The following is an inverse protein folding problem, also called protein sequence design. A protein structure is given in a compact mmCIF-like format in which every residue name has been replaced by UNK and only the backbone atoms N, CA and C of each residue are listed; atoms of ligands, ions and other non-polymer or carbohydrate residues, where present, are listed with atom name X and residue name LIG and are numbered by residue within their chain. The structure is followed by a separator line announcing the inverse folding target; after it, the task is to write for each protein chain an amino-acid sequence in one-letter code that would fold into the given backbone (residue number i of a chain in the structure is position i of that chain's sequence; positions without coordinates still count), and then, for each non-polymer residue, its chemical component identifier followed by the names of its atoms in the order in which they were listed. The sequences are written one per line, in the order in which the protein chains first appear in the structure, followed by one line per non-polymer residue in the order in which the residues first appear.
data_IF_873280618782
#
_entry.id   IF_873280618782
#
_cell.length_a   1.000
_cell.length_b   1.000
_cell.length_c   1.000
_cell.angle_alpha   90.00
_cell.angle_beta   90.00
_cell.angle_gamma   90.00
#
_symmetry.space_group_name_H-M   'P 1'
#
loop_
_entity.id
_entity.type
_entity.pdbx_description
1 polymer ?
#
# COMPACT_ATOMS: atom_id res chain seq x y z
N UNK A 1 -29.55 6.90 5.56
CA UNK A 1 -28.30 6.38 5.21
C UNK A 1 -28.48 5.87 3.63
N UNK A 2 -28.81 7.53 3.00
CA UNK A 2 -29.79 7.07 1.49
C UNK A 2 -28.91 7.65 0.64
N UNK A 3 -27.52 8.37 0.85
CA UNK A 3 -26.85 9.15 -0.28
C UNK A 3 -25.50 7.98 -0.88
N UNK A 4 -25.24 7.12 -0.65
CA UNK A 4 -24.33 6.50 -1.07
C UNK A 4 -24.58 5.80 -2.31
N UNK A 5 -25.83 5.90 -2.53
CA UNK A 5 -26.53 4.47 -3.73
C UNK A 5 -26.55 6.01 -5.10
N UNK A 6 -26.29 7.14 -4.67
CA UNK A 6 -26.70 7.81 -5.68
C UNK A 6 -25.59 8.03 -7.12
N UNK A 7 -24.24 7.71 -6.48
CA UNK A 7 -22.92 7.70 -7.11
C UNK A 7 -23.13 6.21 -8.01
N UNK A 8 -23.75 5.17 -7.74
CA UNK A 8 -23.50 3.85 -8.00
C UNK A 8 -24.61 3.52 -8.71
N UNK A 9 -25.94 3.96 -8.43
CA UNK A 9 -27.20 3.16 -8.86
C UNK A 9 -27.40 3.18 -10.32
N UNK A 10 -26.56 3.66 -10.97
CA UNK A 10 -26.13 3.68 -12.63
C UNK A 10 -25.33 2.09 -12.87
N UNK A 11 -24.76 2.40 -11.83
CA UNK A 11 -23.74 0.67 -11.78
C UNK A 11 -24.69 -0.31 -11.39
N UNK A 12 -25.65 -0.12 -10.97
CA UNK A 12 -26.39 -1.49 -10.18
C UNK A 12 -27.84 -1.27 -10.81
N UNK A 13 -28.33 -0.35 -11.82
CA UNK A 13 -29.57 -0.77 -12.23
C UNK A 13 -29.73 -2.23 -13.19
N UNK A 14 -28.82 -2.67 -13.81
CA UNK A 14 -29.07 -4.10 -14.90
C UNK A 14 -28.45 -4.93 -13.69
N UNK A 15 -28.63 -5.35 -12.53
CA UNK A 15 -28.22 -6.29 -11.74
C UNK A 15 -29.75 -6.92 -11.08
N UNK A 16 -29.68 -7.90 -10.72
CA UNK A 16 -30.73 -8.25 -10.13
C UNK A 16 -30.53 -8.37 -8.71
N UNK A 17 -31.06 -7.92 -7.81
CA UNK A 17 -31.12 -7.71 -6.19
C UNK A 17 -29.87 -8.65 -5.92
N UNK A 18 -30.21 -9.95 -6.15
CA UNK A 18 -28.94 -10.82 -5.47
C UNK A 18 -27.50 -10.24 -6.20
N UNK A 19 -27.82 -10.38 -7.27
CA UNK A 19 -26.13 -9.56 -7.56
C UNK A 19 -25.93 -8.23 -7.08
N UNK A 20 -26.79 -7.40 -7.04
CA UNK A 20 -26.57 -6.15 -6.32
C UNK A 20 -25.97 -6.57 -5.06
N UNK A 21 -26.34 -7.09 -3.90
CA UNK A 21 -26.10 -7.25 -2.59
C UNK A 21 -24.46 -7.90 -2.80
N UNK A 22 -24.47 -8.77 -3.27
CA UNK A 22 -23.33 -9.74 -3.70
C UNK A 22 -21.91 -8.58 -4.42
N UNK A 23 -22.41 -7.84 -5.41
CA UNK A 23 -21.23 -6.58 -5.25
C UNK A 23 -21.24 -5.76 -4.31
N UNK A 24 -22.63 -5.02 -3.67
CA UNK A 24 -22.11 -4.51 -2.39
C UNK A 24 -21.35 -5.11 -1.06
N UNK A 25 -21.71 -6.35 -0.94
CA UNK A 25 -21.00 -6.94 0.12
C UNK A 25 -19.09 -6.87 -0.42
N UNK A 26 -19.36 -7.53 -1.03
CA UNK A 26 -17.96 -7.15 -1.86
C UNK A 26 -16.90 -6.06 -2.04
N UNK A 27 -17.79 -4.51 -2.71
CA UNK A 27 -17.33 -3.61 -2.35
C UNK A 27 -17.15 -3.10 -0.77
N UNK A 28 -18.21 -3.19 0.25
CA UNK A 28 -17.88 -2.53 1.48
C UNK A 28 -16.50 -3.67 1.91
N UNK A 29 -16.62 -4.83 1.65
CA UNK A 29 -15.29 -5.76 2.53
C UNK A 29 -14.14 -5.04 1.97
N UNK A 30 -13.82 -5.14 0.33
CA UNK A 30 -12.31 -4.61 0.07
C UNK A 30 -12.11 -3.21 0.61
N UNK A 31 -13.94 -2.33 0.51
CA UNK A 31 -12.81 -0.89 1.44
C UNK A 31 -12.56 -0.82 2.70
N UNK A 32 -13.53 -1.56 3.59
CA UNK A 32 -13.51 -1.41 5.36
C UNK A 32 -12.54 -2.55 5.81
N UNK A 33 -12.52 -3.65 5.52
CA UNK A 33 -11.58 -4.67 5.87
C UNK A 33 -10.54 -3.82 6.05
N UNK A 34 -9.81 -4.14 7.15
CA UNK A 34 -8.51 -4.11 7.76
C UNK A 34 -7.53 -4.89 7.08
N UNK A 35 -7.78 -6.24 6.70
CA UNK A 35 -6.69 -6.92 5.86
C UNK A 35 -7.35 -7.35 4.73
N UNK A 36 -6.54 -7.72 3.75
CA UNK A 36 -7.13 -8.23 1.74
C UNK A 36 -7.91 -9.52 2.84
N UNK A 37 -9.18 -9.87 2.03
CA UNK A 37 -10.55 -10.61 1.51
C UNK A 37 -10.17 -11.54 1.25
N UNK A 38 -10.87 -13.08 1.24
CA UNK A 38 -10.71 -13.94 0.81
C UNK A 38 -12.02 -14.07 -0.52
N UNK A 39 -11.80 -14.51 -1.78
CA UNK A 39 -12.71 -14.29 -2.84
C UNK A 39 -13.53 -15.54 -2.56
N UNK A 40 -12.96 -16.84 -1.83
CA UNK A 40 -14.27 -17.66 -1.42
C UNK A 40 -14.98 -17.04 -0.64
N UNK A 41 -15.05 -16.30 -0.06
CA UNK A 41 -16.50 -15.73 1.41
C UNK A 41 -16.83 -14.93 0.30
N UNK A 42 -16.90 -14.28 -1.09
CA UNK A 42 -17.82 -12.98 -1.17
C UNK A 42 -17.71 -13.38 -2.99
N UNK A 43 -19.02 -13.47 -3.28
CA UNK A 43 -19.35 -13.67 -4.65
C UNK A 43 -19.26 -12.73 -5.49
N UNK A 44 -19.32 -11.44 -4.83
CA UNK A 44 -18.70 -10.54 -5.98
C UNK A 44 -17.59 -9.87 -6.10
N UNK A 45 -16.23 -11.19 -5.53
CA UNK A 45 -15.23 -11.44 -5.72
C UNK A 45 -14.71 -11.93 -6.74
N UNK A 46 -15.52 -13.44 -6.20
CA UNK A 46 -15.16 -14.95 -6.92
C UNK A 46 -15.60 -14.51 -8.33
N UNK A 47 -16.92 -14.44 -9.17
CA UNK A 47 -17.57 -13.95 -10.28
C UNK A 47 -16.82 -12.87 -10.91
N UNK A 48 -15.98 -13.04 -12.67
CA UNK A 48 -15.68 -12.21 -13.06
C UNK A 48 -16.52 -11.18 -13.36
N UNK A 49 -17.65 -11.30 -13.57
CA UNK A 49 -18.48 -9.99 -13.80
C UNK A 49 -19.23 -9.26 -12.56
N UNK A 50 -19.40 -9.57 -12.12
CA UNK A 50 -19.74 -9.03 -10.42
C UNK A 50 -18.76 -8.33 -9.86
N UNK A 51 -16.78 -8.92 -9.89
CA UNK A 51 -15.64 -8.02 -9.91
C UNK A 51 -15.87 -6.83 -10.80
N UNK A 52 -16.42 -6.99 -11.73
CA UNK A 52 -16.25 -6.10 -12.81
C UNK A 52 -17.24 -4.68 -12.34
N UNK A 53 -18.11 -5.12 -11.94
CA UNK A 53 -18.56 -4.27 -11.08
C UNK A 53 -17.89 -3.44 -9.82
N UNK A 54 -17.38 -4.36 -8.93
CA UNK A 54 -16.78 -3.83 -8.18
C UNK A 54 -16.13 -3.03 -8.17
N UNK A 55 -14.92 -3.41 -9.39
CA UNK A 55 -14.07 -2.24 -9.86
C UNK A 55 -14.20 -1.18 -10.38
N UNK A 56 -15.50 -1.03 -11.18
CA UNK A 56 -16.39 0.26 -11.44
C UNK A 56 -16.75 1.35 -10.69
N UNK A 57 -17.32 0.51 -9.54
CA UNK A 57 -17.88 1.14 -7.77
C UNK A 57 -16.45 1.46 -7.52
N UNK A 58 -15.52 0.98 -7.43
CA UNK A 58 -14.20 1.61 -6.80
C UNK A 58 -13.55 2.74 -7.97
N UNK A 59 -13.18 2.66 -8.93
CA UNK A 59 -13.29 3.52 -9.70
C UNK A 59 -13.50 4.87 -9.68
N UNK A 60 -14.81 5.05 -9.13
CA UNK A 60 -15.73 6.38 -9.24
C UNK A 60 -15.36 6.69 -8.39
N UNK A 61 -14.65 6.11 -7.03
CA UNK A 61 -14.10 6.66 -5.83
C UNK A 61 -12.97 7.27 -5.67
N UNK A 62 -12.07 7.22 -6.90
CA UNK A 62 -10.36 7.15 -7.23
C UNK A 62 -9.73 6.35 -6.45
N UNK A 63 -10.18 5.03 -6.42
CA UNK A 63 -9.74 3.65 -5.67
C UNK A 63 -9.71 2.27 -7.40
N UNK A 64 -8.63 1.69 -6.88
CA UNK A 64 -8.53 0.32 -8.01
C UNK A 64 -8.65 -0.96 -6.72
N UNK A 65 -9.48 -2.22 -7.48
CA UNK A 65 -9.01 -3.31 -6.85
C UNK A 65 -7.68 -3.47 -6.88
N UNK A 66 -7.23 -4.25 -5.82
CA UNK A 66 -5.73 -4.85 -5.44
C UNK A 66 -5.93 -6.58 -5.15
N UNK A 67 -4.72 -7.05 -6.02
CA UNK A 67 -4.78 -8.37 -5.39
C UNK A 67 -3.50 -9.04 -4.70
N UNK A 68 -3.44 -8.98 -3.75
CA UNK A 68 -2.61 -9.02 -2.37
C UNK A 68 -1.76 -10.50 -2.59
N UNK A 69 -2.38 -11.62 -2.93
CA UNK A 69 -1.62 -12.69 -2.89
C UNK A 69 -2.92 -13.88 -3.19
N UNK A 70 -2.60 -14.90 -3.81
CA UNK A 70 -3.02 -16.37 -4.23
C UNK A 70 -4.78 -16.34 -4.64
N UNK A 71 -6.04 -15.95 -3.33
CA UNK A 71 -7.31 -15.52 -3.71
C UNK A 71 -7.59 -14.39 -2.71
N UNK A 72 -6.59 -13.45 -2.52
CA UNK A 72 -6.94 -12.17 -1.97
C UNK A 72 -6.94 -10.81 -1.92
N UNK A 73 -7.48 -10.79 -2.07
CA UNK A 73 -8.19 -8.90 -2.35
C UNK A 73 -8.65 -7.99 -1.52
N UNK A 74 -7.99 -6.93 -1.58
CA UNK A 74 -8.14 -5.73 -0.99
C UNK A 74 -8.59 -4.44 -2.16
N UNK A 75 -8.61 -2.67 -1.46
CA UNK A 75 -8.65 -1.92 -2.29
C UNK A 75 -7.47 -0.89 -1.85
N UNK A 76 -6.64 -0.03 -3.09
CA UNK A 76 -5.64 0.68 -3.34
C UNK A 76 -6.48 2.38 -3.44
N UNK A 77 -5.42 3.03 -3.59
CA UNK A 77 -5.73 4.31 -4.50
C UNK A 77 -5.47 4.20 -5.81
N UNK A 78 -6.17 4.56 -7.04
CA UNK A 78 -5.59 4.32 -8.17
C UNK A 78 -4.38 5.49 -8.23
N UNK A 79 -3.12 5.07 -9.20
CA UNK A 79 -1.67 5.32 -9.04
C UNK A 79 -1.83 6.63 -9.79
N UNK A 80 -2.79 7.25 -10.45
CA UNK A 80 -3.10 8.50 -10.91
C UNK A 80 -3.69 9.43 -9.81
N UNK A 81 -4.38 8.88 -9.55
CA UNK A 81 -5.33 9.64 -8.13
C UNK A 81 -3.67 9.73 -6.72
N UNK A 82 -3.28 8.81 -6.41
CA UNK A 82 -2.14 8.93 -5.67
C UNK A 82 -1.02 10.49 -6.28
N UNK A 83 -0.87 10.10 -7.48
CA UNK A 83 0.19 11.11 -8.00
C UNK A 83 -0.29 12.55 -7.73
N UNK A 84 -2.41 12.32 -8.10
CA UNK A 84 -2.46 14.15 -8.11
C UNK A 84 -2.56 14.30 -6.57
N UNK A 85 -3.11 13.78 -5.72
CA UNK A 85 -2.96 13.63 -4.24
C UNK A 85 -1.41 14.36 -3.84
N UNK A 86 -1.06 13.86 -4.28
CA UNK A 86 0.99 14.06 -3.79
C UNK A 86 1.05 15.52 -4.56
N UNK A 87 1.41 15.64 -5.70
CA UNK A 87 1.58 16.42 -6.01
C UNK A 87 0.58 17.75 -5.34
N UNK A 88 -0.41 18.01 -5.22
CA UNK A 88 -1.56 19.12 -4.67
C UNK A 88 -1.19 19.02 -2.93
N UNK A 89 0.12 18.03 -2.79
CA UNK A 89 0.71 18.61 -1.31
C UNK A 89 0.14 17.85 -0.20
N UNK A 90 -0.89 16.87 -0.47
CA UNK A 90 -1.35 15.91 0.36
C UNK A 90 -0.14 14.83 1.11
N UNK A 91 -0.34 15.27 2.65
CA UNK A 91 0.96 14.43 3.15
C UNK A 91 0.19 14.46 4.48
N UNK A 92 -0.22 13.06 4.67
CA UNK A 92 -0.67 12.61 5.83
C UNK A 92 -0.28 12.44 7.46
N UNK A 93 1.48 12.19 6.76
CA UNK A 93 2.25 11.51 7.64
C UNK A 93 3.12 12.83 7.92
N UNK A 94 3.34 12.91 9.38
CA UNK A 94 4.75 14.14 9.56
C UNK A 94 5.92 13.64 9.05
N UNK A 95 6.74 14.50 8.86
CA UNK A 95 8.42 14.37 8.38
C UNK A 95 8.95 13.06 9.78
N UNK A 96 8.60 13.37 10.76
CA UNK A 96 8.79 12.11 11.83
C UNK A 96 8.40 11.00 11.81
N UNK A 97 6.94 10.58 11.76
CA UNK A 97 6.67 9.37 11.49
C UNK A 97 6.88 8.63 10.02
N UNK A 98 6.91 9.64 9.03
CA UNK A 98 7.34 9.40 7.56
C UNK A 98 8.96 8.57 7.83
N UNK A 99 10.15 9.37 8.78
CA UNK A 99 11.21 8.82 8.86
C UNK A 99 11.32 7.15 9.85
N UNK A 100 10.44 7.25 10.76
CA UNK A 100 10.17 5.84 11.96
C UNK A 100 9.55 4.74 10.91
N UNK A 101 8.52 5.50 9.61
CA UNK A 101 8.01 4.16 9.41
C UNK A 101 8.90 3.57 8.04
N UNK A 102 10.24 4.18 7.00
CA UNK A 102 11.07 3.94 6.51
C UNK A 102 12.24 3.09 7.23
N UNK A 103 12.46 3.70 8.28
CA UNK A 103 13.17 2.85 9.25
C UNK A 103 13.03 1.34 9.81
N UNK A 104 11.55 1.52 9.99
CA UNK A 104 10.73 0.10 10.30
C UNK A 104 11.04 -0.65 8.81
N UNK A 105 10.65 -0.53 7.60
CA UNK A 105 10.57 -1.14 6.82
C UNK A 105 11.88 -1.25 6.40
N UNK A 106 13.22 -0.71 6.68
CA UNK A 106 14.63 -1.12 6.18
C UNK A 106 14.84 -2.02 6.95
N UNK A 107 14.51 -1.97 8.04
CA UNK A 107 15.01 -3.19 9.08
C UNK A 107 14.08 -4.44 9.10
N UNK A 108 12.88 -4.32 8.91
CA UNK A 108 11.82 -5.60 8.46
C UNK A 108 11.83 -6.11 7.20
N UNK A 109 12.04 -5.19 6.05
CA UNK A 109 11.95 -6.16 4.80
C UNK A 109 13.07 -5.56 3.59
N UNK A 110 13.58 -4.38 4.37
CA UNK A 110 15.33 -3.94 3.03
C UNK A 110 16.03 -4.98 3.56
N UNK A 111 16.71 -4.72 4.39
CA UNK A 111 17.85 -5.60 4.74
C UNK A 111 17.27 -6.66 4.77
N UNK A 112 16.72 -7.49 5.67
CA UNK A 112 16.50 -9.07 5.15
C UNK A 112 15.91 -9.41 3.60
N UNK A 113 15.71 -8.56 3.42
CA UNK A 113 15.64 -9.08 1.53
C UNK A 113 16.68 -9.30 1.03
N UNK A 114 17.88 -7.95 1.16
CA UNK A 114 19.48 -7.89 0.57
C UNK A 114 20.10 -9.06 0.90
N UNK A 115 19.99 -9.72 2.69
CA UNK A 115 20.23 -10.73 3.08
C UNK A 115 19.96 -12.49 2.67
N UNK A 116 19.09 -12.15 1.65
CA UNK A 116 18.60 -13.25 1.07
C UNK A 116 17.18 -14.03 2.10
N UNK A 117 16.91 -13.47 3.11
CA UNK A 117 15.65 -14.23 4.09
C UNK A 117 14.47 -13.82 3.77
N UNK A 118 14.42 -13.21 3.02
CA UNK A 118 12.77 -12.49 2.52
C UNK A 118 12.88 -12.61 1.28
N UNK A 119 11.97 -13.78 0.77
CA UNK A 119 11.79 -14.10 -0.92
C UNK A 119 10.65 -13.73 -1.24
N UNK A 120 10.71 -13.10 -2.97
CA UNK A 120 9.71 -12.53 -3.30
C UNK A 120 8.99 -10.81 -2.97
N UNK A 121 7.96 -10.63 -3.57
CA UNK A 121 7.56 -9.06 -2.95
C UNK A 121 6.10 -9.30 -2.39
N UNK A 122 6.35 -10.18 -1.00
CA UNK A 122 5.28 -10.72 -0.34
C UNK A 122 5.80 -9.46 0.98
N UNK A 123 4.99 -8.71 1.54
CA UNK A 123 4.87 -7.69 2.43
C UNK A 123 4.64 -8.67 4.09
N UNK A 124 4.31 -9.61 3.79
CA UNK A 124 3.63 -10.23 4.41
C UNK A 124 4.70 -11.05 5.39
N UNK A 125 6.11 -11.24 5.12
CA UNK A 125 7.10 -12.47 5.69
C UNK A 125 7.83 -11.16 6.57
N UNK A 126 7.86 -9.88 6.75
CA UNK A 126 9.15 -9.18 7.43
C UNK A 126 9.77 -10.00 8.42
N UNK A 127 10.71 -9.77 8.68
CA UNK A 127 11.19 -9.72 9.88
C UNK A 127 11.00 -8.44 11.21
N UNK A 128 11.11 -8.91 12.35
CA UNK A 128 10.13 -8.03 13.21
C UNK A 128 11.41 -7.21 13.74
N UNK A 129 10.89 -5.68 13.27
CA UNK A 129 12.14 -4.45 14.25
C UNK A 129 11.98 -4.57 15.68
N UNK A 130 12.60 -4.66 16.14
CA UNK A 130 12.81 -4.54 17.59
C UNK A 130 12.75 -2.41 18.06
N UNK A 131 12.31 -2.61 18.85
CA UNK A 131 12.93 -0.68 19.73
C UNK A 131 13.93 -0.76 19.44
N UNK A 132 15.05 -1.37 19.99
CA UNK A 132 15.94 -1.21 20.35
C UNK A 132 16.98 -1.20 18.83
N UNK A 133 16.91 -1.92 17.99
CA UNK A 133 16.97 -1.47 16.26
C UNK A 133 16.81 -0.05 16.12
N UNK A 134 15.78 0.51 16.10
CA UNK A 134 15.42 1.67 16.21
C UNK A 134 16.06 3.58 16.81
N UNK A 135 17.09 2.74 18.01
CA UNK A 135 17.25 3.38 18.49
C UNK A 135 18.81 4.14 18.01
N UNK A 136 19.02 3.53 16.95
CA UNK A 136 20.58 4.00 16.37
C UNK A 136 19.90 5.30 15.53
N UNK A 137 19.42 6.38 15.89
CA UNK A 137 19.03 7.12 15.42
C UNK A 137 18.93 8.53 15.59
N UNK A 138 18.66 9.77 14.87
CA UNK A 138 18.84 10.83 15.70
C UNK A 138 17.33 11.54 16.36
N UNK A 139 16.48 10.68 16.12
CA UNK A 139 15.18 10.89 16.47
C UNK A 139 15.37 11.03 18.41
N UNK A 140 14.19 11.53 18.76
CA UNK A 140 14.37 10.89 20.26
C UNK A 140 13.56 10.21 20.62
N UNK A 141 13.76 9.44 21.60
CA UNK A 141 12.86 8.37 22.38
C UNK A 141 11.40 9.08 22.27
N UNK A 142 11.34 10.05 22.76
CA UNK A 142 10.06 10.21 22.88
C UNK A 142 8.75 10.68 21.49
N UNK A 143 9.50 11.48 20.74
CA UNK A 143 9.25 11.51 19.63
C UNK A 143 8.64 10.48 18.45
N UNK A 144 10.14 9.34 18.67
CA UNK A 144 9.51 7.90 17.98
C UNK A 144 8.57 7.20 18.23
N UNK A 145 8.25 7.01 20.24
CA UNK A 145 7.16 6.24 20.97
C UNK A 145 6.13 6.85 20.11
N UNK A 146 5.94 8.10 19.79
CA UNK A 146 4.59 8.92 19.90
C UNK A 146 4.14 8.24 17.96
N UNK A 147 5.45 8.38 16.98
CA UNK A 147 5.07 8.28 16.06
C UNK A 147 4.48 6.71 15.64
N UNK A 148 5.38 5.82 16.72
CA UNK A 148 5.19 4.32 16.36
C UNK A 148 3.77 4.43 16.91
N UNK A 149 3.11 4.87 17.99
CA UNK A 149 1.68 4.50 18.21
C UNK A 149 0.51 5.38 17.27
N UNK A 150 0.92 6.36 16.32
CA UNK A 150 0.77 7.28 15.07
C UNK A 150 0.33 6.09 14.39
N UNK A 151 1.17 5.46 13.57
CA UNK A 151 1.28 4.43 12.50
C UNK A 151 1.10 3.28 12.82
N UNK A 152 1.00 2.93 13.72
CA UNK A 152 0.00 1.88 14.31
C UNK A 152 -1.35 1.95 14.59
N UNK A 153 -2.09 3.03 14.68
CA UNK A 153 -3.30 3.91 14.53
C UNK A 153 -3.43 3.41 13.22
N UNK A 154 -2.89 4.50 12.28
CA UNK A 154 -3.04 4.54 10.55
C UNK A 154 -2.85 3.05 10.10
N UNK A 155 -2.42 1.90 10.99
CA UNK A 155 -2.38 0.45 10.39
C UNK A 155 -1.46 0.33 9.37
N UNK A 156 -0.35 1.34 9.48
CA UNK A 156 1.11 1.13 8.75
C UNK A 156 2.03 0.33 9.20
N UNK A 157 2.05 0.10 10.58
CA UNK A 157 2.59 -0.75 11.13
C UNK A 157 1.74 -1.52 12.29
N UNK A 158 2.34 -2.84 12.84
CA UNK A 158 1.53 -3.68 13.46
C UNK A 158 2.61 -4.37 14.87
N UNK A 159 2.32 -4.78 15.75
CA UNK A 159 3.22 -6.05 16.92
C UNK A 159 3.32 -6.88 16.11
N UNK A 160 4.69 -7.11 16.07
CA UNK A 160 4.79 -8.36 15.68
C UNK A 160 4.75 -9.10 17.12
N UNK A 161 3.93 -10.51 17.16
CA UNK A 161 3.58 -11.40 18.70
C UNK A 161 5.08 -11.10 19.70
N UNK A 162 4.78 -11.84 20.32
CA UNK A 162 5.08 -11.70 22.13
C UNK A 162 6.87 -12.70 21.78
N UNK A 163 7.66 -11.31 21.39
CA UNK A 163 8.68 -11.54 21.84
C UNK A 163 9.80 -11.56 23.29
N UNK A 164 10.37 -11.99 23.81
CA UNK A 164 11.12 -11.68 25.13
C UNK A 164 12.00 -10.62 25.11
N UNK A 165 11.92 -10.38 24.29
CA UNK A 165 12.97 -8.71 24.19
C UNK A 165 11.91 -7.44 24.07
N UNK A 166 10.98 -7.29 23.91
CA UNK A 166 10.04 -6.08 24.12
C UNK A 166 9.20 -6.08 22.76
N UNK A 167 8.50 -5.06 22.73
CA UNK A 167 7.72 -4.63 21.12
C UNK A 167 8.70 -4.40 20.18
N UNK A 168 7.98 -5.66 19.55
CA UNK A 168 8.78 -5.47 18.20
C UNK A 168 7.67 -5.19 17.20
N UNK A 169 8.08 -4.19 15.83
CA UNK A 169 6.96 -3.66 14.64
C UNK A 169 7.30 -4.46 13.76
N UNK A 170 6.37 -5.02 12.28
CA UNK A 170 6.63 -5.45 11.05
C UNK A 170 5.57 -4.52 10.29
N UNK A 171 5.29 -4.22 8.66
CA UNK A 171 4.54 -4.12 8.02
C UNK A 171 3.16 -3.97 8.41
N UNK A 172 2.42 -3.11 8.23
CA UNK A 172 1.25 -3.24 8.62
C UNK A 172 -0.27 -3.16 7.69
N UNK A 173 -1.12 -3.99 7.71
CA UNK A 173 -2.31 -4.28 6.35
C UNK A 173 -2.65 -3.05 5.73
N UNK A 174 -1.93 -1.56 5.97
CA UNK A 174 -1.97 -0.87 4.60
C UNK A 174 -1.34 -0.74 3.76
N UNK A 175 -0.10 -1.11 4.03
CA UNK A 175 0.76 -1.64 3.10
C UNK A 175 0.59 -2.79 2.08
N UNK A 176 -0.28 -3.64 2.26
CA UNK A 176 -1.38 -4.38 1.40
C UNK A 176 -1.84 -3.83 0.50
N UNK A 177 -2.78 -2.87 0.61
CA UNK A 177 -3.11 -1.60 0.02
C UNK A 177 -2.59 -1.41 -1.56
N UNK A 178 -1.09 -1.31 -1.64
CA UNK A 178 -0.69 -0.91 -2.44
C UNK A 178 -0.74 -0.92 -3.65
N UNK A 179 -1.07 -0.52 -4.88
CA UNK A 179 -0.88 -1.13 -6.18
C UNK A 179 0.40 -1.77 -6.45
N UNK A 180 0.32 -2.89 -7.14
CA UNK A 180 1.76 -3.23 -7.82
C UNK A 180 2.47 -2.24 -8.08
N UNK A 181 2.76 -0.80 -8.95
CA UNK A 181 3.03 -0.49 -9.00
C UNK A 181 3.67 0.82 -8.00
N UNK A 182 2.99 0.76 -7.11
CA UNK A 182 3.39 1.58 -5.91
C UNK A 182 3.89 0.69 -5.04
N UNK A 183 3.67 -0.42 -4.59
CA UNK A 183 4.52 -1.40 -4.10
C UNK A 183 6.02 -1.52 -4.45
N UNK A 184 6.38 -1.65 -6.17
CA UNK A 184 7.37 -1.49 -6.74
C UNK A 184 8.40 0.12 -6.22
N UNK A 185 7.61 0.91 -6.14
CA UNK A 185 8.37 2.35 -6.32
C UNK A 185 8.56 2.30 -4.84
N UNK A 186 7.64 2.07 -3.89
CA UNK A 186 8.53 2.06 -2.41
C UNK A 186 9.59 1.06 -2.14
N UNK A 187 9.44 -0.25 -2.47
CA UNK A 187 10.55 -0.94 -2.97
C UNK A 187 11.87 0.18 -2.85
N UNK A 188 11.61 0.65 -4.73
CA UNK A 188 13.10 0.88 -4.74
C UNK A 188 13.52 1.92 -4.16
N UNK A 189 12.54 2.74 -3.47
CA UNK A 189 12.75 3.79 -2.60
C UNK A 189 13.36 3.29 -1.00
N UNK A 190 13.14 2.28 -0.75
CA UNK A 190 14.33 1.38 0.25
C UNK A 190 15.35 0.87 -0.06
N UNK A 191 15.54 0.30 -1.31
CA UNK A 191 16.58 0.15 -1.68
C UNK A 191 17.47 1.52 -2.19
N UNK A 192 17.36 2.43 -2.37
CA UNK A 192 17.96 3.32 -2.23
C UNK A 192 18.29 3.88 -1.03
N UNK A 193 17.36 3.87 0.28
CA UNK A 193 17.85 4.37 1.29
C UNK A 193 18.71 3.09 2.07
N UNK A 194 18.64 1.87 1.60
CA UNK A 194 19.62 0.92 2.61
C UNK A 194 20.59 0.75 2.22
N UNK A 195 20.73 0.53 0.92
CA UNK A 195 21.94 0.48 -0.03
C UNK A 195 22.44 1.31 -1.13
N UNK A 196 22.47 2.34 -1.09
CA UNK A 196 22.45 3.60 -2.04
C UNK A 196 23.37 3.61 -3.02
N UNK A 197 24.41 2.90 -3.02
CA UNK A 197 26.16 2.48 -3.62
C UNK A 197 26.02 1.46 -4.13
N UNK A 198 24.99 0.58 -4.28
CA UNK A 198 24.78 -0.84 -4.61
C UNK A 198 24.37 -0.94 -6.17
N UNK A 199 25.21 -1.75 -6.89
CA UNK A 199 24.54 -1.76 -8.34
C UNK A 199 22.60 -1.88 -8.43
N UNK A 200 22.30 -2.49 -7.87
CA UNK A 200 20.95 -2.41 -7.80
C UNK A 200 20.16 -0.99 -7.75
N UNK A 201 20.99 0.03 -6.98
CA UNK A 201 20.41 1.60 -6.59
C UNK A 201 21.30 2.14 -8.02
N UNK A 202 22.21 1.70 -8.20
CA UNK A 202 22.89 2.46 -10.19
C UNK A 202 21.33 1.84 -10.62
N UNK A 203 21.04 1.19 -11.17
CA UNK A 203 20.06 0.88 -11.97
C UNK A 203 18.68 1.28 -12.13
N UNK A 204 18.41 1.32 -10.76
CA UNK A 204 17.17 1.93 -9.88
C UNK A 204 17.06 3.64 -10.71
N UNK A 205 18.17 4.61 -10.18
CA UNK A 205 18.83 5.92 -10.73
C UNK A 205 18.33 5.72 -12.30
N UNK A 206 18.86 5.17 -12.37
CA UNK A 206 19.14 5.38 -14.35
C UNK A 206 17.92 4.75 -15.05
N UNK A 207 16.96 3.94 -14.52
CA UNK A 207 15.71 4.06 -14.78
C UNK A 207 14.67 5.58 -14.93
N UNK A 208 14.80 5.73 -13.58
CA UNK A 208 14.31 6.92 -13.31
C UNK A 208 14.43 7.98 -13.89
N UNK A 209 15.73 8.30 -14.26
CA UNK A 209 16.31 9.23 -15.34
C UNK A 209 16.10 9.49 -16.70
N UNK A 210 15.64 7.80 -17.03
CA UNK A 210 15.47 7.71 -18.57
C UNK A 210 13.85 8.30 -18.85
N UNK A 211 13.33 7.99 -17.46
CA UNK A 211 11.75 8.21 -16.96
C UNK A 211 11.65 9.55 -17.39
N UNK A 212 12.47 10.46 -16.85
CA UNK A 212 11.63 11.85 -17.07
C UNK A 212 12.14 12.30 -17.88
N UNK A 213 13.51 11.49 -18.94
CA UNK A 213 13.63 11.98 -20.24
C UNK A 213 12.71 12.07 -21.36
N UNK A 214 11.67 11.22 -21.06
CA UNK A 214 10.95 10.53 -22.08
C UNK A 214 9.33 11.79 -21.97
N UNK A 215 9.26 12.02 -21.09
CA UNK A 215 8.22 12.58 -20.65
C UNK A 215 8.19 13.96 -21.42
N UNK A 216 9.53 14.56 -21.36
CA UNK A 216 10.12 16.22 -21.73
C UNK A 216 9.72 16.04 -23.03
N UNK A 217 10.37 14.97 -24.18
CA UNK A 217 9.69 14.86 -25.38
C UNK A 217 8.74 14.85 -26.02
N UNK A 218 7.69 14.66 -24.95
CA UNK A 218 6.04 14.31 -25.37
C UNK A 218 5.38 16.07 -25.20
N UNK A 219 6.27 16.98 -24.67
CA UNK A 219 5.62 18.40 -24.57
C UNK A 219 5.95 18.92 -25.85
N UNK A 220 7.00 19.19 -26.59
CA UNK A 220 8.05 19.27 -27.95
C UNK A 220 7.45 19.10 -29.06
N UNK A 221 5.52 18.52 -29.61
CA UNK A 221 5.22 18.34 -30.61
C UNK A 221 4.09 18.60 -30.99
N UNK A 222 3.51 19.84 -29.92
CA UNK A 222 2.28 20.32 -30.41
C UNK A 222 2.15 22.12 -30.36
N UNK A 223 2.52 22.21 -31.49
CA UNK A 223 2.94 23.76 -32.24
C UNK A 223 2.19 23.38 -33.14
#
# INVERSE_FOLDING_TARGET
MSEQHVLFDSLLLDLSDRARDEVLAAFSAVQYAAHPVAEVQLAGLRDVTLRRHVQKMLKLIGRTLVHVDGTHWTSGYADDIAATLTAQGWQPLSVIDRAVLVLVLIHSVAIPRSEGILTGDSWKSARPTTVDELRTTRISGEERRLALQRLRAAGLIQLSGDHSGGPSYIPGPQLQRLTPAARRRLQDQLILAAAPASPIAEAIRARNGSSLTIDSSREEGAI
#
